data_IF_124758751730
#
_entry.id   IF_124758751730
#
_cell.length_a   1.000
_cell.length_b   1.000
_cell.length_c   1.000
_cell.angle_alpha   90.00
_cell.angle_beta   90.00
_cell.angle_gamma   90.00
#
_symmetry.space_group_name_H-M   'P 1'
#
loop_
_entity.id
_entity.type
_entity.pdbx_description
1 polymer ?
#
# COMPACT_ATOMS: atom_id res chain seq x y z
N UNK A 1 -4.47 -0.35 10.36
CA UNK A 1 -3.79 1.01 10.57
C UNK A 1 -4.23 2.30 10.17
N UNK A 2 -4.78 3.10 10.58
CA UNK A 2 -4.72 4.72 10.77
C UNK A 2 -3.71 5.86 10.04
N UNK A 3 -3.69 5.92 9.16
CA UNK A 3 -3.42 7.11 8.96
C UNK A 3 -3.68 8.96 8.94
N UNK A 4 -3.50 9.48 9.55
CA UNK A 4 -3.85 10.54 9.68
C UNK A 4 -3.05 11.84 9.47
N UNK A 5 -1.92 11.56 8.77
CA UNK A 5 -1.30 12.82 8.25
C UNK A 5 -1.45 13.30 6.54
N UNK A 6 -1.54 14.86 7.35
CA UNK A 6 -2.07 15.43 5.86
C UNK A 6 -0.75 15.66 5.15
N UNK A 7 -0.57 14.96 4.55
CA UNK A 7 0.70 14.76 3.32
C UNK A 7 1.33 13.79 2.56
N UNK A 8 2.01 13.95 1.73
CA UNK A 8 2.20 12.36 1.37
C UNK A 8 3.27 11.62 2.43
N UNK A 9 2.77 10.33 2.19
CA UNK A 9 3.28 9.45 3.42
C UNK A 9 3.76 8.09 2.70
N UNK A 10 5.23 8.06 3.30
CA UNK A 10 5.94 6.52 2.89
C UNK A 10 4.75 5.46 3.93
N UNK A 11 4.61 4.46 3.98
CA UNK A 11 3.96 3.41 4.56
C UNK A 11 5.33 2.42 4.93
N UNK A 12 4.83 2.35 5.89
CA UNK A 12 5.38 1.10 6.83
C UNK A 12 5.28 -0.34 6.66
N UNK A 13 6.51 -1.11 6.60
CA UNK A 13 5.95 -2.24 6.27
C UNK A 13 4.89 -2.97 7.41
N UNK A 14 4.72 -3.07 8.24
CA UNK A 14 3.76 -3.17 9.46
C UNK A 14 2.34 -2.23 8.87
N UNK A 15 2.65 -1.39 8.41
CA UNK A 15 1.19 -0.80 7.78
C UNK A 15 0.74 -1.82 6.68
N UNK A 16 1.77 -1.80 5.97
CA UNK A 16 1.06 -2.75 4.75
C UNK A 16 1.03 -4.24 4.78
N UNK A 17 1.11 -5.00 6.20
CA UNK A 17 1.02 -6.19 6.41
C UNK A 17 -0.05 -6.18 7.60
N UNK A 18 -0.65 -4.75 7.58
CA UNK A 18 -1.59 -5.03 8.77
C UNK A 18 -3.30 -5.42 8.45
N UNK A 19 -3.28 -5.69 7.65
CA UNK A 19 -4.30 -5.76 5.98
C UNK A 19 -5.45 -4.85 5.74
N UNK A 20 -5.60 -3.54 6.63
CA UNK A 20 -5.91 -2.47 6.06
C UNK A 20 -5.20 -1.19 6.52
N UNK A 21 -5.04 -0.43 5.49
CA UNK A 21 -4.71 1.32 5.65
C UNK A 21 -6.01 1.93 5.67
N UNK A 22 -6.44 2.75 6.60
CA UNK A 22 -7.65 3.76 6.60
C UNK A 22 -6.58 5.00 6.30
N UNK A 23 -6.62 5.69 5.18
CA UNK A 23 -6.06 6.88 5.60
C UNK A 23 -7.20 8.35 5.23
N UNK A 24 -6.64 8.97 6.28
CA UNK A 24 -7.81 10.35 7.10
C UNK A 24 -7.06 11.26 6.86
N UNK A 25 -7.15 12.89 7.01
CA UNK A 25 -7.22 14.09 7.37
C UNK A 25 -6.57 14.17 6.08
N UNK A 26 -6.56 14.32 4.67
CA UNK A 26 -5.86 14.38 3.67
C UNK A 26 -6.75 15.72 3.35
N UNK A 27 -6.42 17.50 2.90
CA UNK A 27 -7.03 18.20 2.77
C UNK A 27 -6.42 18.56 1.24
N UNK A 28 -5.54 17.55 0.63
CA UNK A 28 -5.00 18.15 -0.88
C UNK A 28 -5.16 16.79 -1.65
N UNK A 29 -4.95 16.50 -2.96
CA UNK A 29 -4.22 14.94 -3.35
C UNK A 29 -3.64 14.90 -3.01
N UNK A 30 -2.88 13.45 -2.32
CA UNK A 30 -1.82 13.15 -1.96
C UNK A 30 -1.07 11.81 -3.08
N UNK A 31 -0.07 11.67 -2.96
CA UNK A 31 0.88 10.50 -3.82
C UNK A 31 1.38 9.97 -2.50
N UNK A 32 1.12 8.66 -2.29
CA UNK A 32 2.19 8.12 -0.81
C UNK A 32 2.70 7.20 -1.64
N UNK A 33 3.43 6.58 -0.99
CA UNK A 33 4.50 5.45 -1.72
C UNK A 33 4.92 4.32 -0.81
N UNK A 34 5.14 3.28 -1.27
CA UNK A 34 5.17 1.73 -0.87
C UNK A 34 6.45 2.06 0.51
N UNK A 35 6.62 0.92 0.95
CA UNK A 35 8.19 0.46 1.57
C UNK A 35 8.94 -0.10 0.44
N UNK A 36 9.98 -0.35 0.62
CA UNK A 36 10.77 -1.55 -0.21
C UNK A 36 10.15 -3.09 -0.11
N UNK A 37 10.50 -3.80 -1.25
CA UNK A 37 9.83 -4.97 -1.32
C UNK A 37 10.87 -5.99 -0.20
N UNK A 38 12.12 -5.39 0.05
CA UNK A 38 13.01 -6.01 1.26
C UNK A 38 12.66 -5.57 2.50
N UNK A 39 12.02 -4.47 2.93
CA UNK A 39 11.41 -4.42 3.65
C UNK A 39 10.06 -5.25 4.12
N UNK A 40 9.14 -5.20 3.37
CA UNK A 40 8.00 -5.58 3.11
C UNK A 40 7.82 -7.33 3.29
N UNK A 41 9.28 -7.70 3.31
CA UNK A 41 9.47 -9.35 3.13
C UNK A 41 10.04 -9.99 4.25
N UNK A 42 11.01 -8.86 4.96
CA UNK A 42 11.72 -8.78 6.48
C UNK A 42 10.67 -8.60 7.39
N UNK A 43 9.11 -8.35 7.30
CA UNK A 43 7.99 -7.94 7.87
C UNK A 43 7.61 -9.64 8.06
N UNK A 44 7.59 -10.59 7.20
CA UNK A 44 6.74 -11.68 6.98
C UNK A 44 7.35 -12.76 8.06
N UNK A 45 6.13 -13.87 8.40
CA UNK A 45 6.91 -14.79 9.36
C UNK A 45 7.08 -16.21 7.60
N UNK A 46 8.28 -16.67 8.12
CA UNK A 46 8.64 -17.59 6.93
C UNK A 46 8.36 -17.34 5.40
N UNK A 47 8.48 -16.42 4.86
CA UNK A 47 8.46 -15.77 3.16
C UNK A 47 8.81 -16.36 2.41
N UNK A 48 7.97 -16.98 1.41
CA UNK A 48 8.17 -18.06 0.28
C UNK A 48 7.56 -17.34 -1.13
N UNK A 49 8.40 -17.49 -2.31
CA UNK A 49 7.95 -17.38 -3.46
C UNK A 49 6.12 -18.04 -3.21
N UNK A 50 5.68 -17.17 -3.76
CA UNK A 50 3.47 -16.98 -3.60
C UNK A 50 3.45 -17.13 -2.29
N UNK A 51 4.05 -16.52 -1.66
CA UNK A 51 3.21 -15.81 -0.37
C UNK A 51 2.66 -14.75 -0.66
N UNK A 52 1.16 -14.60 -0.32
CA UNK A 52 0.43 -14.18 -0.68
C UNK A 52 -0.63 -13.14 0.67
N UNK A 53 -0.98 -11.99 0.88
CA UNK A 53 -1.40 -11.11 1.86
C UNK A 53 -2.26 -10.79 0.99
N UNK A 54 -3.27 -10.26 1.86
CA UNK A 54 -4.78 -9.45 1.25
C UNK A 54 -4.20 -7.83 2.07
N UNK A 55 -4.36 -6.67 1.08
CA UNK A 55 -4.60 -5.73 1.64
C UNK A 55 -5.69 -4.37 1.10
N UNK A 56 -6.45 -4.03 2.09
CA UNK A 56 -7.24 -2.93 1.84
C UNK A 56 -6.64 -1.40 2.24
N UNK A 57 -6.51 -0.86 0.53
CA UNK A 57 -6.51 1.01 1.40
C UNK A 57 -7.74 1.53 1.11
N UNK A 58 -7.99 2.31 2.28
CA UNK A 58 -9.31 2.76 2.24
C UNK A 58 -8.95 4.65 1.83
N UNK A 59 -9.62 5.21 0.78
CA UNK A 59 -8.99 6.51 0.91
C UNK A 59 -10.38 7.67 1.46
N UNK A 60 -10.38 8.04 3.19
CA UNK A 60 -11.37 8.60 3.71
C UNK A 60 -10.74 10.27 3.84
N UNK A 61 -10.53 11.03 2.67
CA UNK A 61 -9.99 12.15 2.94
C UNK A 61 -10.93 13.09 4.25
N UNK A 62 -10.62 14.53 4.31
CA UNK A 62 -10.89 15.06 5.80
C UNK A 62 -12.39 15.68 4.81
N UNK A 63 -13.09 16.05 6.13
CA UNK A 63 -14.45 17.08 5.18
C UNK A 63 -15.19 16.58 3.76
N UNK A 64 -15.47 17.75 3.24
CA UNK A 64 -16.05 17.25 1.87
C UNK A 64 -14.94 17.43 0.69
N UNK A 65 -13.95 17.26 0.84
CA UNK A 65 -13.21 16.86 0.18
C UNK A 65 -13.02 15.81 -1.06
N UNK A 66 -12.82 16.21 -1.92
CA UNK A 66 -12.95 14.80 -3.25
C UNK A 66 -11.53 14.74 -3.49
N UNK A 67 -10.92 14.31 -2.90
CA UNK A 67 -9.41 14.14 -2.74
C UNK A 67 -9.09 12.63 -3.12
N UNK A 68 -8.68 12.68 -4.21
CA UNK A 68 -7.70 11.19 -4.63
C UNK A 68 -6.64 11.05 -4.06
N UNK A 69 -6.05 9.73 -4.30
CA UNK A 69 -5.25 8.93 -3.27
C UNK A 69 -4.33 8.20 -4.28
N UNK A 70 -3.04 8.55 -4.67
CA UNK A 70 -1.87 7.94 -5.87
C UNK A 70 -1.52 6.89 -4.85
N UNK A 71 -1.07 5.70 -5.17
CA UNK A 71 -0.19 5.16 -4.30
C UNK A 71 0.88 4.62 -4.80
N UNK A 72 2.06 4.92 -5.16
CA UNK A 72 3.35 4.23 -5.69
C UNK A 72 4.68 3.65 -5.22
N UNK A 73 4.81 2.45 -6.33
CA UNK A 73 5.77 1.77 -5.31
C UNK A 73 7.11 1.93 -5.08
N UNK A 74 7.64 1.30 -4.23
CA UNK A 74 8.62 1.43 -3.96
C UNK A 74 9.46 0.69 -4.30
N UNK A 75 11.29 0.66 -4.18
CA UNK A 75 12.00 -0.07 -4.44
C UNK A 75 11.65 -1.35 -4.41
N UNK A 76 12.11 -2.35 -5.72
CA UNK A 76 11.48 -3.69 -5.68
C UNK A 76 9.71 -4.01 -5.65
N UNK A 77 8.82 -3.27 -5.76
CA UNK A 77 7.96 -3.18 -5.66
C UNK A 77 7.35 -3.03 -7.05
N UNK A 78 6.27 -3.38 -7.41
CA UNK A 78 5.56 -3.65 -8.54
C UNK A 78 3.64 -3.35 -8.41
N UNK A 79 3.19 -2.20 -9.08
CA UNK A 79 1.30 -2.83 -9.16
C UNK A 79 1.08 -3.25 -10.41
N UNK A 80 0.20 -4.14 -10.34
CA UNK A 80 -0.44 -4.49 -11.69
C UNK A 80 -1.74 -3.82 -11.98
N UNK A 81 -1.46 -2.02 -11.81
CA UNK A 81 -2.76 -1.25 -12.26
C UNK A 81 -3.13 -0.80 -10.63
N UNK A 82 -4.18 0.09 -10.44
CA UNK A 82 -5.29 0.14 -9.44
C UNK A 82 -4.46 1.48 -8.25
N UNK A 83 -3.61 1.87 -8.87
CA UNK A 83 -2.65 2.68 -8.35
C UNK A 83 -3.50 3.99 -7.71
N UNK A 84 -4.56 4.48 -8.29
CA UNK A 84 -5.63 5.45 -8.05
C UNK A 84 -6.78 4.81 -6.93
N UNK A 85 -6.86 5.54 -6.06
CA UNK A 85 -8.06 5.29 -5.29
C UNK A 85 -8.64 6.42 -4.85
N UNK A 86 -10.14 6.79 -5.50
CA UNK A 86 -10.91 7.57 -5.27
C UNK A 86 -11.26 8.09 -4.05
N UNK A 87 -11.62 9.50 -3.81
CA UNK A 87 -12.26 9.86 -2.58
C UNK A 87 -13.59 9.12 -2.11
N UNK A 88 -13.23 8.64 -0.92
CA UNK A 88 -14.77 7.81 -0.36
C UNK A 88 -14.72 6.10 -0.96
N UNK A 89 -13.59 5.82 -1.06
CA UNK A 89 -13.57 4.43 -2.22
C UNK A 89 -12.36 3.38 -1.51
N UNK A 90 -12.76 2.38 -1.21
CA UNK A 90 -11.60 1.44 -0.70
C UNK A 90 -11.27 0.78 -1.89
N UNK A 91 -9.82 0.18 -2.25
CA UNK A 91 -9.62 -1.16 -3.12
C UNK A 91 -8.59 -1.95 -2.15
N UNK A 92 -8.76 -3.02 -2.68
CA UNK A 92 -8.15 -4.39 -2.12
C UNK A 92 -7.17 -4.86 -3.27
N UNK A 93 -5.98 -5.40 -2.77
CA UNK A 93 -5.27 -5.94 -3.03
C UNK A 93 -4.87 -7.33 -2.70
N UNK A 94 -3.71 -7.83 -3.56
CA UNK A 94 -3.29 -8.67 -3.12
C UNK A 94 -1.49 -8.86 -3.38
N UNK A 95 -0.97 -8.80 -2.31
CA UNK A 95 0.70 -8.49 -2.10
C UNK A 95 1.51 -9.88 -2.45
N UNK A 96 1.69 -10.33 -3.39
CA UNK A 96 2.48 -11.68 -3.91
C UNK A 96 4.07 -11.45 -3.71
N UNK A 97 4.99 -12.56 -2.89
CA UNK A 97 6.01 -12.15 -2.75
C UNK A 97 6.71 -13.43 -3.99
N UNK A 98 7.78 -12.83 -5.31
CA UNK A 98 7.83 -12.85 -6.50
C UNK A 98 9.21 -13.31 -6.28
N UNK A 99 10.12 -12.53 -5.24
CA UNK A 99 11.74 -13.55 -5.05
C UNK A 99 11.41 -12.86 -3.57
N UNK A 100 12.06 -13.76 -2.50
CA UNK A 100 12.33 -13.36 -1.16
C UNK A 100 14.62 -13.95 -0.70
N UNK A 101 14.77 -13.72 -1.80
CA UNK A 101 16.17 -14.22 -1.58
C UNK A 101 16.70 -12.73 -1.79
N UNK A 102 17.84 -13.16 -3.53
CA UNK A 102 18.16 -11.87 -3.69
C UNK A 102 17.32 -10.98 -4.52
N UNK A 103 17.52 -9.61 -5.23
CA UNK A 103 16.85 -8.81 -5.11
C UNK A 103 15.15 -9.04 -5.39
N UNK A 104 14.76 -8.78 -4.08
CA UNK A 104 13.53 -9.25 -3.53
C UNK A 104 12.30 -8.09 -3.98
N UNK A 105 11.60 -8.63 -4.35
CA UNK A 105 9.91 -8.52 -5.57
C UNK A 105 9.38 -9.06 -4.70
N UNK A 106 7.80 -7.36 -4.85
CA UNK A 106 6.43 -7.66 -4.18
C UNK A 106 5.76 -7.41 -5.47
N UNK A 107 4.52 -8.04 -5.73
CA UNK A 107 3.82 -7.58 -6.95
C UNK A 107 2.18 -7.26 -5.99
N UNK A 108 1.84 -6.34 -6.28
CA UNK A 108 0.58 -5.69 -5.92
C UNK A 108 -0.21 -5.60 -6.53
N UNK A 109 -1.11 -6.91 -6.64
CA UNK A 109 -2.50 -6.99 -7.93
C UNK A 109 -3.44 -6.66 -7.47
N UNK A 110 -4.09 -5.31 -8.01
CA UNK A 110 -5.81 -5.29 -7.65
C UNK A 110 -6.79 -6.54 -7.88
N UNK A 111 -7.62 -6.89 -6.51
CA UNK A 111 -8.54 -7.58 -6.91
C UNK A 111 -10.34 -7.67 -6.99
#
# INVERSE_FOLDING_TARGET
SVISTDGNVIYTAAQMISSLIYRSAMNDIRTDVTPTATAIIGALSSPAIGTAIKLCIFNFPDGSNANGLTVNPGTGVTFDGGQNIQSNSAKEYLLICTNVTDSKAVRIVPI
#
